data_IF_520462831120
#
_entry.id   IF_520462831120
#
_cell.length_a   1.000
_cell.length_b   1.000
_cell.length_c   1.000
_cell.angle_alpha   90.00
_cell.angle_beta   90.00
_cell.angle_gamma   90.00
#
_symmetry.space_group_name_H-M   'P 1'
#
loop_
_entity.id
_entity.type
_entity.pdbx_description
1 polymer ?
#
# COMPACT_ATOMS: atom_id res chain seq x y z
N UNK A 1 4.95 -11.04 21.18
CA UNK A 1 5.57 -10.81 19.89
C UNK A 1 4.82 -11.07 18.97
N UNK A 2 3.95 -10.67 17.84
CA UNK A 2 3.47 -10.59 16.76
C UNK A 2 4.12 -11.11 16.11
N UNK A 3 3.90 -12.14 15.16
CA UNK A 3 4.57 -13.44 13.87
C UNK A 3 3.88 -11.98 12.63
N UNK A 4 4.59 -11.81 11.94
CA UNK A 4 4.62 -11.11 10.57
C UNK A 4 4.89 -12.34 9.05
N UNK A 5 5.14 -13.88 10.00
CA UNK A 5 5.21 -14.75 9.24
C UNK A 5 4.58 -15.91 8.50
N UNK A 6 3.08 -15.25 9.18
CA UNK A 6 2.19 -16.24 8.79
C UNK A 6 0.89 -15.14 7.89
N UNK A 7 0.50 -16.51 7.33
CA UNK A 7 -0.78 -15.72 6.55
C UNK A 7 -2.11 -15.32 7.40
N UNK A 8 -2.67 -14.60 6.20
CA UNK A 8 -4.23 -14.05 6.74
C UNK A 8 -5.07 -16.01 6.71
N UNK A 9 -5.74 -16.33 7.85
CA UNK A 9 -6.29 -17.32 8.35
C UNK A 9 -5.26 -17.81 9.00
N UNK A 10 -4.31 -18.01 9.58
CA UNK A 10 -3.71 -18.34 10.72
C UNK A 10 -4.44 -17.79 11.83
N UNK A 11 -4.19 -18.37 12.91
CA UNK A 11 -4.66 -17.55 14.39
C UNK A 11 -3.77 -16.40 14.59
N UNK A 12 -2.30 -16.38 14.61
CA UNK A 12 -1.35 -15.57 14.53
C UNK A 12 -1.21 -14.77 13.52
N UNK A 13 -2.24 -14.70 12.43
CA UNK A 13 -2.07 -13.38 11.73
C UNK A 13 -2.47 -12.51 12.66
N UNK A 14 -1.14 -11.54 12.07
CA UNK A 14 -1.62 -10.08 12.91
C UNK A 14 -2.58 -9.11 12.88
N UNK A 15 -3.15 -8.92 12.05
CA UNK A 15 -4.38 -7.96 11.62
C UNK A 15 -5.47 -8.96 12.32
N UNK A 16 -5.43 -10.56 11.84
CA UNK A 16 -6.80 -10.57 13.30
C UNK A 16 -6.58 -10.76 14.40
N UNK A 17 -5.29 -11.25 15.18
CA UNK A 17 -5.07 -11.25 16.15
C UNK A 17 -5.73 -10.06 16.60
N UNK A 18 -4.74 -8.79 16.30
CA UNK A 18 -4.95 -7.36 16.58
C UNK A 18 -6.28 -6.69 16.75
N UNK A 19 -7.12 -7.34 15.78
CA UNK A 19 -8.64 -7.23 15.45
C UNK A 19 -9.41 -7.56 16.85
N UNK A 20 -9.06 -8.78 17.75
CA UNK A 20 -9.51 -9.81 18.68
C UNK A 20 -8.81 -9.40 19.88
N UNK A 21 -7.88 -8.37 19.70
CA UNK A 21 -6.99 -8.02 21.09
C UNK A 21 -8.07 -6.80 20.81
N UNK A 22 -8.52 -5.83 19.98
CA UNK A 22 -9.18 -4.64 20.20
C UNK A 22 -11.06 -4.94 20.79
N UNK A 23 -11.30 -6.32 20.70
CA UNK A 23 -12.78 -6.74 20.55
C UNK A 23 -12.80 -6.82 22.11
N UNK A 24 -11.57 -7.54 22.16
CA UNK A 24 -11.59 -8.25 24.16
C UNK A 24 -11.01 -7.26 24.92
N UNK A 25 -10.64 -5.82 24.62
CA UNK A 25 -10.13 -4.43 25.28
C UNK A 25 -11.07 -3.50 25.59
N UNK A 26 -11.60 -3.58 26.56
CA UNK A 26 -12.40 -2.25 26.84
C UNK A 26 -11.98 -0.67 26.06
N UNK A 27 -12.49 0.04 25.27
CA UNK A 27 -12.05 1.22 24.76
C UNK A 27 -11.02 1.44 23.77
N UNK A 28 -10.23 -0.10 23.43
CA UNK A 28 -9.97 -0.09 22.50
C UNK A 28 -10.24 0.21 21.10
N UNK A 29 -9.91 0.59 19.79
CA UNK A 29 -10.04 0.93 19.01
C UNK A 29 -9.03 0.23 17.31
N UNK A 30 -9.54 -0.54 16.63
CA UNK A 30 -8.41 -1.29 15.93
C UNK A 30 -8.84 -0.32 14.69
N UNK A 31 -7.85 0.31 14.16
CA UNK A 31 -7.51 1.11 13.05
C UNK A 31 -7.57 0.65 11.55
N UNK A 32 -7.02 -0.03 11.74
CA UNK A 32 -7.30 -0.78 10.36
C UNK A 32 -6.92 -0.39 8.95
N UNK A 33 -5.63 -0.22 9.24
CA UNK A 33 -4.63 0.48 7.84
C UNK A 33 -4.58 -0.25 6.86
N UNK A 34 -5.09 -1.34 6.36
CA UNK A 34 -5.45 -1.70 4.97
C UNK A 34 -6.74 -1.49 4.74
N UNK A 35 -7.73 -1.35 5.74
CA UNK A 35 -9.17 -1.18 4.41
C UNK A 35 -9.54 0.07 5.59
N UNK A 36 -8.92 1.04 6.23
CA UNK A 36 -9.19 2.32 6.16
C UNK A 36 -9.07 3.36 5.28
N UNK A 37 -10.26 3.98 5.01
CA UNK A 37 -10.24 4.95 3.63
C UNK A 37 -9.13 6.42 4.12
N UNK A 38 -9.21 6.56 5.55
CA UNK A 38 -8.44 7.46 6.30
C UNK A 38 -6.76 7.59 5.56
N UNK A 39 -6.43 6.23 5.68
CA UNK A 39 -4.84 5.92 4.75
C UNK A 39 -4.76 6.90 3.17
N UNK A 40 -5.55 6.10 2.29
CA UNK A 40 -5.00 6.99 1.21
C UNK A 40 -5.38 8.47 1.18
N UNK A 41 -6.54 8.83 1.83
CA UNK A 41 -7.02 10.24 2.54
C UNK A 41 -5.98 10.64 2.73
N UNK A 42 -4.99 10.40 3.77
CA UNK A 42 -4.05 11.16 4.17
C UNK A 42 -3.09 11.75 3.39
N UNK A 43 -2.79 10.79 2.26
CA UNK A 43 -1.83 11.16 1.14
C UNK A 43 -2.34 12.17 -0.11
N UNK A 44 -3.94 11.80 -0.17
CA UNK A 44 -4.09 12.56 -1.46
C UNK A 44 -4.25 14.04 -0.96
N UNK A 45 -4.63 14.30 0.56
CA UNK A 45 -4.86 15.41 0.89
C UNK A 45 -3.73 16.36 1.51
N UNK A 46 -2.70 15.67 1.98
CA UNK A 46 -1.48 16.38 2.44
C UNK A 46 -0.08 15.66 0.74
N UNK A 47 0.30 14.98 1.22
CA UNK A 47 1.51 14.37 0.34
C UNK A 47 1.60 14.74 -0.84
N UNK A 48 0.01 14.32 -1.57
CA UNK A 48 0.50 14.74 -3.49
C UNK A 48 0.50 16.34 -3.12
N UNK A 49 -0.45 17.29 -2.77
CA UNK A 49 -0.61 18.69 -3.46
C UNK A 49 1.05 19.43 -2.49
N UNK A 50 1.49 18.35 -1.38
CA UNK A 50 2.85 18.84 -1.35
C UNK A 50 4.10 18.68 -2.06
N UNK A 51 4.14 17.17 -2.58
CA UNK A 51 5.09 16.67 -3.83
C UNK A 51 4.55 18.05 -5.27
N UNK A 52 3.15 18.29 -5.44
CA UNK A 52 3.06 18.93 -6.56
C UNK A 52 3.46 20.43 -6.40
N UNK A 53 3.34 21.11 -5.36
CA UNK A 53 3.35 22.21 -4.97
C UNK A 53 5.24 22.39 -5.09
N UNK A 54 5.90 21.12 -4.25
CA UNK A 54 7.32 21.42 -3.91
C UNK A 54 8.32 21.19 -5.61
N UNK A 55 7.71 21.02 -6.33
CA UNK A 55 8.36 20.78 -7.87
C UNK A 55 7.45 21.64 -8.68
N UNK A 56 6.73 22.65 -8.30
CA UNK A 56 6.12 23.51 -9.36
C UNK A 56 5.50 23.01 -10.34
N UNK A 57 4.58 21.80 -9.84
CA UNK A 57 3.91 20.98 -10.77
C UNK A 57 4.26 20.33 -12.12
N UNK A 58 5.69 20.23 -11.53
CA UNK A 58 6.26 19.76 -13.07
C UNK A 58 7.25 18.20 -12.58
N UNK A 59 6.17 17.04 -12.77
CA UNK A 59 6.47 15.66 -12.18
C UNK A 59 6.01 15.07 -13.05
N UNK A 60 7.03 14.07 -13.71
CA UNK A 60 6.34 13.19 -14.93
C UNK A 60 6.92 11.79 -14.56
N UNK A 61 7.42 11.58 -13.12
CA UNK A 61 7.27 10.05 -12.40
C UNK A 61 7.61 10.00 -11.26
N UNK A 62 6.72 9.14 -10.46
CA UNK A 62 6.83 8.95 -9.12
C UNK A 62 7.11 7.57 -9.05
N UNK A 63 8.75 7.21 -8.07
CA UNK A 63 8.59 5.80 -8.09
C UNK A 63 8.37 5.72 -6.42
N UNK A 64 7.49 4.49 -6.26
CA UNK A 64 6.40 4.50 -4.75
C UNK A 64 6.90 2.93 -4.57
N UNK A 65 7.17 2.31 -3.44
CA UNK A 65 6.87 0.88 -3.24
C UNK A 65 5.52 0.71 -1.94
N UNK A 66 5.02 -0.73 -2.16
CA UNK A 66 3.60 -0.89 -1.68
C UNK A 66 3.96 -1.38 -0.61
N UNK A 67 3.17 -0.91 0.51
CA UNK A 67 2.76 -2.15 1.67
C UNK A 67 1.33 -2.00 1.96
N UNK A 68 1.03 -1.83 3.00
CA UNK A 68 -1.05 -1.14 2.96
C UNK A 68 -1.21 -0.56 1.93
N UNK A 69 -0.79 0.05 0.63
CA UNK A 69 -1.24 0.61 -0.19
C UNK A 69 -1.98 2.01 -0.33
N UNK A 70 -1.43 2.43 0.89
CA UNK A 70 -2.51 3.88 0.98
C UNK A 70 -1.38 5.15 0.28
N UNK A 71 -0.39 5.23 0.46
CA UNK A 71 0.37 5.92 -0.13
C UNK A 71 0.13 5.79 -2.02
N UNK A 72 0.05 4.81 -2.41
CA UNK A 72 0.08 4.40 -4.00
C UNK A 72 -1.17 5.17 -4.07
N UNK A 73 -2.15 4.65 -3.63
CA UNK A 73 -3.54 5.29 -3.83
C UNK A 73 -3.75 6.27 -3.84
N UNK A 74 -3.53 6.83 -2.73
CA UNK A 74 -3.64 8.17 -2.49
C UNK A 74 -3.10 9.48 -3.44
N UNK A 75 -1.53 9.11 -3.30
CA UNK A 75 -0.95 9.98 -4.72
C UNK A 75 -2.00 9.78 -6.19
N UNK A 76 -2.08 8.43 -6.74
CA UNK A 76 -2.70 8.47 -8.09
C UNK A 76 -4.19 9.25 -7.85
N UNK A 77 -4.95 8.66 -6.73
CA UNK A 77 -6.36 9.61 -6.54
C UNK A 77 -6.14 11.29 -6.96
N UNK A 78 -4.95 11.75 -5.90
CA UNK A 78 -5.14 13.05 -6.51
C UNK A 78 -4.30 13.44 -7.75
N UNK A 79 -3.24 12.90 -8.30
CA UNK A 79 -2.24 13.03 -9.55
C UNK A 79 -3.26 12.61 -10.92
N UNK A 80 -4.08 12.25 -10.35
CA UNK A 80 -5.27 11.91 -11.88
C UNK A 80 -5.95 12.81 -11.84
N UNK A 81 -6.28 13.70 -11.47
CA UNK A 81 -7.18 14.93 -11.57
C UNK A 81 -6.37 16.27 -11.72
N UNK A 82 -4.95 16.02 -11.04
CA UNK A 82 -4.63 17.36 -11.26
C UNK A 82 -3.25 17.62 -11.84
N UNK A 83 -2.62 16.23 -12.48
CA UNK A 83 -1.39 16.17 -13.05
C UNK A 83 -1.37 14.36 -13.61
N UNK A 84 -2.08 14.48 -14.64
CA UNK A 84 -2.77 13.02 -15.56
C UNK A 84 -1.43 12.64 -16.03
N UNK A 85 -0.74 13.39 -16.54
CA UNK A 85 0.77 13.44 -17.03
C UNK A 85 1.88 12.09 -16.43
N UNK A 86 1.22 11.86 -14.62
CA UNK A 86 2.46 11.70 -14.11
C UNK A 86 2.23 10.62 -13.90
N UNK A 87 3.59 9.49 -14.46
CA UNK A 87 3.97 8.27 -14.04
C UNK A 87 4.02 7.52 -12.80
N UNK A 88 3.25 6.40 -12.63
CA UNK A 88 3.60 6.12 -11.41
C UNK A 88 4.85 4.88 -11.56
N UNK A 89 5.78 4.89 -11.01
CA UNK A 89 6.25 3.29 -11.01
C UNK A 89 6.56 2.43 -9.83
N UNK A 90 6.40 1.47 -9.83
CA UNK A 90 6.33 0.12 -8.79
C UNK A 90 7.43 -0.02 -8.25
N UNK A 91 8.09 0.66 -6.84
CA UNK A 91 9.20 -0.18 -6.35
C UNK A 91 8.84 -1.38 -5.17
N UNK A 92 9.24 -2.76 -5.73
CA UNK A 92 9.07 -4.10 -5.07
C UNK A 92 10.16 -4.90 -5.06
N UNK A 93 10.11 -5.22 -3.53
CA UNK A 93 11.37 -6.24 -3.66
C UNK A 93 10.91 -7.50 -4.13
N UNK A 94 12.12 -7.99 -4.55
CA UNK A 94 12.51 -9.69 -4.60
C UNK A 94 11.58 -10.13 -4.16
N UNK A 95 10.70 -11.37 -4.65
CA UNK A 95 10.21 -11.79 -3.73
C UNK A 95 8.44 -11.63 -3.63
N UNK A 96 8.45 -10.46 -3.52
CA UNK A 96 6.99 -10.19 -3.59
C UNK A 96 6.26 -10.65 -4.67
N UNK A 97 4.47 -10.47 -4.83
CA UNK A 97 3.93 -10.67 -5.85
C UNK A 97 3.52 -9.02 -6.52
N UNK A 98 3.69 -7.97 -6.62
CA UNK A 98 3.48 -6.76 -7.08
C UNK A 98 4.02 -6.33 -8.25
N UNK A 99 5.14 -6.79 -8.17
CA UNK A 99 5.94 -6.61 -9.90
C UNK A 99 5.00 -7.56 -10.60
N UNK A 100 4.89 -8.87 -10.34
CA UNK A 100 4.47 -10.01 -10.95
C UNK A 100 3.02 -9.45 -11.40
N UNK A 101 2.33 -8.90 -10.55
CA UNK A 101 0.41 -8.20 -10.77
C UNK A 101 0.75 -7.16 -12.03
N UNK A 102 1.69 -6.49 -11.54
CA UNK A 102 1.88 -4.96 -12.64
C UNK A 102 2.20 -5.23 -13.97
N UNK A 103 3.18 -6.21 -14.39
CA UNK A 103 3.95 -6.75 -15.48
C UNK A 103 3.17 -7.39 -16.15
N UNK A 104 2.46 -8.50 -15.51
CA UNK A 104 1.54 -9.64 -16.40
C UNK A 104 0.28 -9.66 -16.15
N UNK A 105 -0.33 -9.44 -15.05
CA UNK A 105 -1.67 -9.24 -14.36
C UNK A 105 -1.57 -10.28 -13.59
N UNK A 106 -1.09 -11.69 -12.77
CA UNK A 106 -0.81 -12.37 -12.45
C UNK A 106 0.48 -12.41 -11.83
N UNK A 107 0.58 -13.19 -10.80
CA UNK A 107 1.40 -13.83 -9.67
C UNK A 107 1.77 -15.15 -9.19
N UNK A 108 2.76 -15.64 -9.08
CA UNK A 108 3.01 -16.86 -8.82
C UNK A 108 2.80 -16.99 -7.08
N UNK A 109 3.83 -18.25 -6.57
CA UNK A 109 4.13 -18.58 -5.50
C UNK A 109 4.65 -17.18 -4.36
N UNK A 110 4.47 -16.61 -3.51
CA UNK A 110 5.21 -15.56 -2.96
C UNK A 110 6.87 -15.99 -2.22
N UNK A 111 7.66 -15.26 -2.25
CA UNK A 111 9.07 -15.47 -1.89
C UNK A 111 9.09 -15.15 -0.54
N UNK A 112 10.34 -14.87 0.06
CA UNK A 112 10.50 -14.14 1.41
C UNK A 112 11.50 -13.30 0.83
N UNK A 113 11.52 -12.03 1.42
CA UNK A 113 12.26 -11.26 1.46
C UNK A 113 12.88 -10.39 2.49
N UNK A 114 14.20 -9.44 2.92
CA UNK A 114 14.55 -9.06 3.65
C UNK A 114 14.18 -7.13 4.39
N UNK A 115 13.46 -6.28 3.35
CA UNK A 115 12.75 -5.57 3.31
C UNK A 115 11.64 -5.59 4.04
N UNK A 116 11.82 -4.31 5.24
CA UNK A 116 10.57 -4.12 5.69
C UNK A 116 9.86 -3.41 5.48
N UNK A 117 8.29 -3.35 5.40
CA UNK A 117 7.30 -2.55 5.30
C UNK A 117 7.07 -2.52 3.79
N UNK A 118 7.29 -2.84 2.79
CA UNK A 118 7.01 -2.79 0.69
C UNK A 118 7.26 -4.17 0.51
N UNK A 119 6.74 -4.76 -0.12
CA UNK A 119 6.13 -5.97 -0.88
C UNK A 119 4.89 -6.78 0.25
N UNK A 120 4.52 -7.31 -0.42
CA UNK A 120 3.12 -8.39 -0.06
C UNK A 120 2.70 -9.47 -0.90
N UNK A 121 1.93 -10.37 -0.13
CA UNK A 121 1.80 -11.53 -0.14
C UNK A 121 0.60 -11.52 -1.15
N UNK A 122 -0.04 -10.45 -1.22
CA UNK A 122 -1.16 -10.12 -1.50
C UNK A 122 -1.59 -8.92 -2.71
N UNK A 123 -2.24 -8.53 -3.11
CA UNK A 123 -2.67 -7.50 -3.50
C UNK A 123 -3.74 -6.79 -2.49
N UNK A 124 -3.01 -5.39 -1.95
CA UNK A 124 -3.71 -4.56 -1.11
C UNK A 124 -4.87 -3.91 -1.62
N UNK A 125 -6.32 -3.96 -1.38
CA UNK A 125 -7.40 -3.24 -1.18
C UNK A 125 -7.26 -1.90 -1.71
N UNK A 126 -6.35 -1.04 -1.10
CA UNK A 126 -6.03 0.22 -1.07
C UNK A 126 -5.33 0.66 -2.48
N UNK A 127 -4.23 -0.41 -2.70
CA UNK A 127 -3.27 -0.03 -4.29
C UNK A 127 -4.05 -0.53 -5.36
N UNK A 128 -4.20 1.04 -5.70
CA UNK A 128 -4.36 1.48 -7.11
C UNK A 128 -3.63 0.93 -7.89
N UNK A 129 -3.52 -0.38 -8.50
CA UNK A 129 -2.24 -1.16 -9.47
C UNK A 129 -2.82 -0.29 -11.17
N UNK A 130 -3.84 0.40 -11.25
CA UNK A 130 -3.86 0.57 -12.59
C UNK A 130 -3.25 1.65 -13.51
N UNK A 131 -2.34 1.87 -14.48
CA UNK A 131 -1.58 2.80 -15.37
C UNK A 131 -0.42 2.68 -14.77
N UNK A 132 0.17 1.66 -13.33
CA UNK A 132 1.54 1.27 -12.64
C UNK A 132 2.19 1.07 -13.57
N UNK A 133 3.72 1.19 -13.91
CA UNK A 133 4.47 0.45 -14.41
C UNK A 133 5.92 -0.29 -13.65
#
# INVERSE_FOLDING_TARGET
LTRSDVNKGHPAYYQDYARRLADETPGAFYIDQFNNDANPLAHATSTAPELYQQLEGDIDAIVVGVGSGGTLGGLQAWFAEHSPKTEFILADPAGSILADQVDTGRYGETGSWLVEGIGEDFIPPLARLEGVH
#
